data_IF_901682660202
#
_entry.id   IF_901682660202
#
_cell.length_a   1.000
_cell.length_b   1.000
_cell.length_c   1.000
_cell.angle_alpha   90.00
_cell.angle_beta   90.00
_cell.angle_gamma   90.00
#
_symmetry.space_group_name_H-M   'P 1'
#
loop_
_entity.id
_entity.type
_entity.pdbx_description
1 polymer ?
#
# COMPACT_ATOMS: atom_id res chain seq x y z
N UNK A 1 15.13 -13.14 -8.04
CA UNK A 1 13.70 -12.66 -8.74
C UNK A 1 13.15 -12.21 -7.84
N UNK A 2 11.87 -11.67 -7.88
CA UNK A 2 11.26 -10.63 -6.89
C UNK A 2 10.15 -11.78 -6.11
N UNK A 3 10.26 -13.05 -7.06
CA UNK A 3 9.42 -14.00 -6.14
C UNK A 3 10.23 -14.56 -5.20
N UNK A 4 11.66 -14.94 -5.38
CA UNK A 4 12.37 -15.52 -4.45
C UNK A 4 12.38 -14.16 -3.21
N UNK A 5 12.90 -13.38 -3.62
CA UNK A 5 12.77 -12.08 -2.17
C UNK A 5 11.32 -11.75 -1.55
N UNK A 6 10.69 -12.01 -1.60
CA UNK A 6 9.17 -11.98 -1.29
C UNK A 6 9.10 -13.89 -0.58
N UNK A 7 9.57 -14.58 -1.07
CA UNK A 7 9.39 -15.96 0.15
C UNK A 7 10.55 -16.02 0.43
N UNK A 8 11.57 -15.58 0.94
CA UNK A 8 12.96 -15.28 1.89
C UNK A 8 12.02 -14.63 3.13
N UNK A 9 11.62 -13.39 2.48
CA UNK A 9 10.95 -12.42 3.52
C UNK A 9 9.93 -12.89 4.12
N UNK A 10 8.97 -13.64 3.74
CA UNK A 10 7.85 -14.23 4.66
C UNK A 10 8.17 -15.09 5.28
N UNK A 11 9.45 -15.88 4.98
CA UNK A 11 9.55 -16.81 5.63
C UNK A 11 10.81 -16.60 7.10
N UNK A 12 11.32 -15.60 6.60
CA UNK A 12 12.30 -14.75 7.58
C UNK A 12 11.09 -14.00 9.37
N UNK A 13 9.89 -13.64 8.46
CA UNK A 13 9.26 -12.66 9.04
C UNK A 13 7.86 -14.07 9.83
N UNK A 14 7.87 -15.26 9.21
CA UNK A 14 7.22 -16.45 9.98
C UNK A 14 7.93 -17.10 10.84
N UNK A 15 9.38 -17.22 10.63
CA UNK A 15 9.80 -17.75 12.08
C UNK A 15 10.09 -16.66 12.61
N UNK A 16 10.29 -15.67 12.48
CA UNK A 16 10.39 -14.73 13.65
C UNK A 16 9.34 -14.32 14.60
N UNK A 17 8.17 -14.49 13.84
CA UNK A 17 6.66 -14.18 14.75
C UNK A 17 6.44 -15.73 15.75
N UNK A 18 7.10 -16.82 15.28
CA UNK A 18 6.77 -18.20 15.57
C UNK A 18 7.94 -18.14 16.83
N UNK A 19 8.84 -17.82 16.69
CA UNK A 19 9.65 -17.80 18.03
C UNK A 19 9.42 -16.75 19.30
N UNK A 20 9.11 -15.63 18.51
CA UNK A 20 8.69 -14.65 19.88
C UNK A 20 7.01 -15.03 20.27
N UNK A 21 6.19 -15.71 19.76
CA UNK A 21 4.68 -15.61 20.56
C UNK A 21 4.64 -17.39 20.47
N UNK A 22 6.12 -18.20 20.51
CA UNK A 22 5.77 -19.34 21.01
C UNK A 22 5.06 -20.53 19.75
N UNK A 23 4.98 -20.03 18.63
CA UNK A 23 3.47 -20.29 17.86
C UNK A 23 4.82 -21.33 17.06
N UNK A 24 3.85 -22.46 16.22
CA UNK A 24 4.31 -23.38 15.57
C UNK A 24 3.33 -23.07 13.70
N UNK A 25 3.75 -23.45 12.65
CA UNK A 25 2.74 -23.46 11.34
C UNK A 25 2.96 -22.30 10.72
N UNK A 26 2.37 -21.94 9.13
CA UNK A 26 2.56 -20.86 8.69
C UNK A 26 1.71 -19.76 8.87
N UNK A 27 2.01 -19.03 8.68
CA UNK A 27 1.10 -17.29 9.10
C UNK A 27 0.59 -16.64 7.80
N UNK A 28 1.27 -17.04 6.78
CA UNK A 28 0.57 -16.47 5.19
C UNK A 28 -0.25 -17.73 4.78
N UNK A 29 -1.46 -17.54 4.45
CA UNK A 29 -2.27 -18.63 3.55
C UNK A 29 -2.19 -18.29 2.45
N UNK A 30 -1.68 -18.09 1.75
CA UNK A 30 -1.65 -18.07 0.07
C UNK A 30 -0.14 -17.45 -0.60
N UNK A 31 0.20 -18.25 -1.63
CA UNK A 31 1.10 -17.45 -2.38
C UNK A 31 0.79 -16.03 -2.59
N UNK A 32 2.13 -15.35 -2.74
CA UNK A 32 1.61 -13.78 -3.35
C UNK A 32 1.52 -13.59 -4.66
N UNK A 33 0.42 -12.94 -5.41
CA UNK A 33 -0.08 -12.29 -6.30
C UNK A 33 0.57 -11.29 -7.09
N UNK A 34 0.46 -11.27 -8.45
CA UNK A 34 1.77 -10.07 -9.10
C UNK A 34 0.92 -9.85 -10.27
N UNK A 35 0.72 -8.31 -10.56
CA UNK A 35 -0.02 -7.45 -11.44
C UNK A 35 0.84 -6.86 -12.27
N UNK A 36 1.49 -6.94 -12.93
CA UNK A 36 2.02 -5.52 -14.19
C UNK A 36 1.36 -4.41 -14.47
N UNK A 37 2.03 -3.74 -13.74
CA UNK A 37 1.42 -1.69 -13.65
C UNK A 37 2.11 -1.21 -15.04
N UNK A 38 1.87 -1.09 -15.88
CA UNK A 38 2.36 -0.50 -17.54
C UNK A 38 1.50 0.88 -18.04
N UNK A 39 0.85 1.01 -16.79
CA UNK A 39 -0.76 1.85 -17.53
C UNK A 39 -0.23 3.52 -16.61
N UNK A 40 0.23 4.41 -16.61
CA UNK A 40 0.49 6.05 -15.70
C UNK A 40 -0.89 5.57 -14.85
N UNK A 41 -2.07 5.83 -15.36
CA UNK A 41 -3.58 6.05 -14.94
C UNK A 41 -4.02 5.09 -14.06
N UNK A 42 -3.82 3.14 -14.55
CA UNK A 42 -3.85 2.44 -13.57
C UNK A 42 -2.93 2.53 -12.33
N UNK A 43 -1.79 3.16 -12.00
CA UNK A 43 -0.43 3.45 -11.19
C UNK A 43 -1.56 4.24 -10.17
N UNK A 44 -1.94 5.38 -10.68
CA UNK A 44 -2.58 6.46 -9.86
C UNK A 44 -3.66 5.49 -9.06
N UNK A 45 -4.51 4.80 -9.41
CA UNK A 45 -5.72 4.02 -8.78
C UNK A 45 -5.41 3.20 -7.89
N UNK A 46 -4.05 2.47 -8.28
CA UNK A 46 -3.72 1.66 -7.21
C UNK A 46 -3.22 2.37 -6.37
N UNK A 47 -2.08 3.43 -6.15
CA UNK A 47 -1.98 4.07 -4.88
C UNK A 47 -3.69 4.45 -4.02
N UNK A 48 -4.34 5.12 -4.93
CA UNK A 48 -5.80 5.40 -3.98
C UNK A 48 -5.91 3.94 -3.43
N UNK A 49 -6.06 2.74 -3.94
CA UNK A 49 -6.60 1.82 -3.71
C UNK A 49 -5.54 1.35 -2.21
N UNK A 50 -4.36 1.26 -2.37
CA UNK A 50 -3.62 1.02 -1.57
C UNK A 50 -4.13 1.71 -0.28
N UNK A 51 -4.08 3.02 -0.49
CA UNK A 51 -4.17 4.18 0.96
C UNK A 51 -5.79 3.85 1.66
N UNK A 52 -7.00 3.69 0.57
CA UNK A 52 -7.82 3.74 1.37
C UNK A 52 -8.28 2.11 1.88
N UNK A 53 -7.73 0.95 1.56
CA UNK A 53 -7.75 -0.19 2.64
C UNK A 53 -7.48 -0.07 3.98
N UNK A 54 -7.34 0.62 4.64
CA UNK A 54 -7.51 0.51 5.94
C UNK A 54 -8.96 1.39 6.26
N UNK A 55 -9.03 2.53 5.41
CA UNK A 55 -10.58 2.82 5.61
C UNK A 55 -12.08 1.73 5.48
N UNK A 56 -11.64 1.29 4.47
CA UNK A 56 -12.56 0.14 3.40
C UNK A 56 -13.14 -1.00 4.90
N UNK A 57 -11.77 -1.66 5.51
CA UNK A 57 -11.49 -2.65 6.23
C UNK A 57 -11.67 -1.92 7.97
N UNK A 58 -12.24 -0.60 7.65
CA UNK A 58 -12.84 -0.29 9.16
C UNK A 58 -11.88 -0.18 10.15
N UNK A 59 -10.58 -0.21 9.86
CA UNK A 59 -9.12 0.20 10.77
C UNK A 59 -8.94 1.75 11.08
N UNK A 60 -9.44 2.72 10.31
CA UNK A 60 -9.20 3.82 9.99
C UNK A 60 -10.68 4.77 9.53
N UNK A 61 -10.68 5.99 10.27
CA UNK A 61 -11.79 6.95 9.32
C UNK A 61 -11.58 7.73 8.34
N UNK A 62 -9.72 7.71 8.38
CA UNK A 62 -9.35 8.63 7.02
C UNK A 62 -8.23 7.94 6.53
N UNK A 63 -7.36 8.12 5.11
CA UNK A 63 -6.62 7.18 4.68
C UNK A 63 -5.05 8.26 5.55
N UNK A 64 -5.15 8.99 6.05
CA UNK A 64 -4.18 9.32 6.64
C UNK A 64 -4.25 9.50 8.69
N UNK A 65 -5.34 8.90 8.77
CA UNK A 65 -5.42 8.38 10.26
C UNK A 65 -4.80 6.73 10.45
N UNK A 66 -4.47 5.92 9.66
CA UNK A 66 -3.87 5.00 9.53
C UNK A 66 -2.58 4.98 9.70
N UNK A 67 -1.80 4.40 10.59
CA UNK A 67 0.10 4.67 11.24
C UNK A 67 0.87 4.08 10.18
N UNK A 68 0.44 2.79 9.96
CA UNK A 68 1.07 1.87 9.00
C UNK A 68 0.73 2.16 7.45
N UNK A 69 0.93 3.34 6.95
CA UNK A 69 0.59 3.58 5.34
C UNK A 69 1.34 5.00 5.36
N UNK A 70 1.80 4.87 3.92
CA UNK A 70 2.37 5.95 3.28
C UNK A 70 1.86 7.11 3.42
N UNK A 71 0.67 7.23 3.57
CA UNK A 71 -0.56 8.58 3.37
C UNK A 71 -0.05 9.11 3.89
N UNK A 72 0.18 9.63 5.36
CA UNK A 72 1.12 10.57 5.91
C UNK A 72 2.45 11.24 5.69
N UNK A 73 3.10 10.68 4.80
CA UNK A 73 4.32 10.93 3.85
C UNK A 73 4.05 11.38 2.63
N UNK A 74 2.53 10.92 2.00
CA UNK A 74 2.29 11.35 0.65
C UNK A 74 1.28 12.79 0.72
N UNK A 75 1.10 13.36 2.09
CA UNK A 75 0.35 14.19 2.45
C UNK A 75 1.19 15.77 2.87
N UNK A 76 2.67 14.95 3.21
CA UNK A 76 3.47 16.01 3.88
C UNK A 76 3.24 15.80 5.88
N UNK A 77 2.52 14.92 6.05
CA UNK A 77 2.39 14.63 7.49
C UNK A 77 3.36 14.48 8.17
N UNK A 78 4.29 13.66 7.53
CA UNK A 78 5.41 12.80 7.98
C UNK A 78 6.72 12.97 7.70
N UNK A 79 7.75 12.40 7.95
CA UNK A 79 9.22 12.17 7.28
C UNK A 79 9.67 11.20 7.64
N UNK A 80 9.06 10.33 7.55
CA UNK A 80 9.69 8.51 7.76
C UNK A 80 10.97 8.51 6.91
N UNK A 81 10.82 9.23 5.35
CA UNK A 81 11.82 9.01 4.14
C UNK A 81 10.98 7.45 4.22
N UNK A 82 10.72 6.50 4.25
CA UNK A 82 10.15 5.18 3.38
C UNK A 82 9.54 5.42 2.22
N UNK A 83 9.31 6.15 2.10
CA UNK A 83 8.05 6.39 0.40
C UNK A 83 9.05 7.25 -0.18
N UNK A 84 8.75 7.19 -1.54
CA UNK A 84 9.35 7.99 -2.49
C UNK A 84 8.28 8.84 -3.44
N UNK A 85 8.18 9.44 -2.27
CA UNK A 85 7.04 10.78 -2.59
C UNK A 85 7.21 11.91 -3.78
N UNK A 86 8.51 12.17 -4.18
CA UNK A 86 8.48 13.07 -5.40
C UNK A 86 8.15 11.88 -6.76
N UNK A 87 8.78 10.56 -7.46
CA UNK A 87 8.30 9.93 -8.32
C UNK A 87 6.94 9.75 -7.52
N UNK A 88 6.14 8.96 -6.38
CA UNK A 88 4.44 9.19 -6.46
C UNK A 88 3.81 9.93 -6.96
N UNK A 89 4.02 11.02 -6.43
CA UNK A 89 3.41 12.44 -7.11
C UNK A 89 3.68 13.08 -8.21
N UNK A 90 4.84 12.90 -9.31
CA UNK A 90 5.05 13.08 -10.92
C UNK A 90 3.48 12.70 -11.60
N UNK A 91 3.05 11.71 -11.17
CA UNK A 91 2.10 10.63 -11.64
C UNK A 91 0.70 12.03 -11.45
N UNK A 92 0.84 13.20 -11.23
CA UNK A 92 -0.42 13.94 -10.85
C UNK A 92 0.41 15.15 -11.42
N UNK A 93 -0.63 16.05 -12.21
CA UNK A 93 -0.51 17.13 -12.72
C UNK A 93 -0.19 18.74 -11.41
N UNK A 94 -0.93 17.96 -10.35
CA UNK A 94 -0.02 19.17 -9.21
C UNK A 94 -0.57 18.25 -7.58
N UNK A 95 0.05 18.71 -6.89
CA UNK A 95 -0.31 18.14 -5.82
C UNK A 95 -1.68 18.30 -4.79
N UNK A 96 -2.08 19.47 -5.82
CA UNK A 96 -4.04 19.53 -5.61
C UNK A 96 -4.57 18.52 -5.90
N UNK A 97 -4.13 18.71 -7.53
CA UNK A 97 -4.97 17.21 -8.06
C UNK A 97 -4.89 15.79 -7.32
N UNK A 98 -3.66 15.30 -7.02
CA UNK A 98 -3.39 14.38 -6.03
C UNK A 98 -4.36 14.13 -4.67
N UNK A 99 -4.45 15.56 -4.03
CA UNK A 99 -5.65 15.74 -2.88
C UNK A 99 -7.34 15.20 -3.57
N UNK A 100 -7.28 15.92 -4.54
CA UNK A 100 -8.84 16.17 -4.56
C UNK A 100 -9.00 14.35 -5.33
N UNK A 101 -8.21 13.84 -6.29
CA UNK A 101 -8.18 12.43 -6.41
C UNK A 101 -8.33 11.73 -5.70
N UNK A 102 -7.90 11.69 -4.03
CA UNK A 102 -8.08 10.82 -3.13
C UNK A 102 -9.03 10.97 -2.15
N UNK A 103 -9.60 12.32 -2.16
CA UNK A 103 -10.61 12.58 -1.79
C UNK A 103 -12.21 12.34 -2.54
N UNK A 104 -11.87 12.07 -3.18
CA UNK A 104 -12.94 11.90 -4.22
C UNK A 104 -13.53 10.28 -3.90
N UNK A 105 -14.89 10.17 -3.62
CA UNK A 105 -15.40 8.34 -3.62
C UNK A 105 -16.07 8.10 -4.39
N UNK A 106 -15.61 8.15 -5.71
CA UNK A 106 -16.07 7.84 -7.09
C UNK A 106 -14.99 6.32 -6.67
N UNK A 107 -15.91 5.02 -6.89
CA UNK A 107 -15.65 3.94 -6.92
C UNK A 107 -15.49 3.48 -8.03
N UNK A 108 -14.23 3.09 -8.50
CA UNK A 108 -13.44 2.02 -9.10
C UNK A 108 -13.73 1.87 -10.92
N UNK A 109 -12.63 2.74 -11.32
CA UNK A 109 -12.25 2.49 -12.82
C UNK A 109 -11.91 0.75 -12.95
N UNK A 110 -12.47 1.06 -14.27
CA UNK A 110 -12.76 -0.74 -14.61
C UNK A 110 -10.97 -2.11 -13.82
N UNK A 111 -10.19 -2.07 -13.41
CA UNK A 111 -9.41 -2.45 -12.97
C UNK A 111 -9.50 -3.07 -11.58
N UNK A 112 -10.81 -4.03 -11.37
CA UNK A 112 -10.15 -4.59 -10.39
C UNK A 112 -9.39 -5.66 -10.59
N UNK A 113 -8.90 -5.93 -8.68
CA UNK A 113 -7.49 -6.77 -9.14
C UNK A 113 -7.78 -8.07 -8.08
#
# INVERSE_FOLDING_TARGET
TISQFISELGNAFTKGMNKKYKRKGVLFESKVKSKWVDDETYFVWVVKYILENPVKAGLAKNVIDYEFSSAKELFGLSMQNITDVGTTLSFFDSYEAFKIFIRDNKSVSSYEI
#
